data_IF_865289332648
#
_entry.id   IF_865289332648
#
_cell.length_a   1.000
_cell.length_b   1.000
_cell.length_c   1.000
_cell.angle_alpha   90.00
_cell.angle_beta   90.00
_cell.angle_gamma   90.00
#
_symmetry.space_group_name_H-M   'P 1'
#
loop_
_entity.id
_entity.type
_entity.pdbx_description
1 polymer ?
#
# COMPACT_ATOMS: atom_id res chain seq x y z
N UNK A 1 -19.31 7.73 23.89
CA UNK A 1 -17.89 6.82 24.12
C UNK A 1 -18.15 5.61 23.52
N UNK A 2 -18.01 5.39 22.32
CA UNK A 2 -18.15 3.90 21.95
C UNK A 2 -16.38 3.36 21.43
N UNK A 3 -16.23 2.67 21.54
CA UNK A 3 -14.73 1.97 21.29
C UNK A 3 -15.08 0.47 20.27
N UNK A 4 -14.89 1.53 18.97
CA UNK A 4 -15.15 0.12 18.03
C UNK A 4 -13.66 -0.81 18.24
N UNK A 5 -13.80 -1.96 18.75
CA UNK A 5 -13.07 -2.73 18.90
C UNK A 5 -12.49 -3.54 18.08
N UNK A 6 -10.96 -2.84 17.23
CA UNK A 6 -10.60 -3.48 16.09
C UNK A 6 -10.02 -4.97 16.28
N UNK A 7 -10.66 -6.17 16.52
CA UNK A 7 -10.13 -7.58 16.93
C UNK A 7 -9.29 -7.84 15.90
N UNK A 8 -9.51 -7.22 14.34
CA UNK A 8 -8.54 -7.37 13.27
C UNK A 8 -8.50 -6.31 11.95
N UNK A 9 -8.33 -5.14 12.75
CA UNK A 9 -8.06 -3.78 11.72
C UNK A 9 -9.43 -3.66 11.09
N UNK A 10 -10.34 -3.67 11.41
CA UNK A 10 -12.06 -3.29 10.74
C UNK A 10 -12.44 -2.09 11.37
N UNK A 11 -12.79 -1.16 10.12
CA UNK A 11 -14.49 -0.27 10.77
C UNK A 11 -15.25 -0.38 9.79
N UNK A 12 -16.24 -0.78 10.68
CA UNK A 12 -17.46 -1.06 10.15
C UNK A 12 -18.24 0.56 9.69
N UNK A 13 -18.51 0.86 8.72
CA UNK A 13 -19.43 2.69 8.35
C UNK A 13 -20.99 1.75 8.02
N UNK A 14 -21.67 1.91 8.87
CA UNK A 14 -23.00 1.29 8.06
C UNK A 14 -23.83 2.13 7.38
N UNK A 15 -23.45 1.59 5.93
CA UNK A 15 -24.10 2.19 4.44
C UNK A 15 -23.63 1.23 3.59
N UNK A 16 -22.73 0.24 3.50
CA UNK A 16 -22.40 -0.40 2.35
C UNK A 16 -22.37 -1.62 2.67
N UNK A 17 -22.78 -2.24 1.64
CA UNK A 17 -23.91 -3.75 1.54
C UNK A 17 -22.68 -5.10 1.37
N UNK A 18 -23.06 -5.91 2.20
CA UNK A 18 -22.48 -7.42 2.77
C UNK A 18 -21.28 -7.85 2.07
N UNK A 19 -20.92 -7.07 1.06
CA UNK A 19 -20.27 -8.51 -0.15
C UNK A 19 -18.36 -7.41 -0.18
N UNK A 20 -18.44 -6.51 0.10
CA UNK A 20 -16.67 -6.29 0.00
C UNK A 20 -16.44 -4.61 0.99
N UNK A 21 -16.78 -5.23 2.08
CA UNK A 21 -16.03 -4.25 3.29
C UNK A 21 -14.52 -4.34 2.94
N UNK A 22 -13.95 -3.33 2.40
CA UNK A 22 -12.76 -3.06 2.74
C UNK A 22 -12.31 -2.43 3.65
N UNK A 23 -11.36 -2.85 4.86
CA UNK A 23 -10.95 -1.95 5.80
C UNK A 23 -9.50 -1.57 5.63
N UNK A 24 -10.04 0.04 5.07
CA UNK A 24 -8.87 0.76 5.12
C UNK A 24 -8.51 1.84 6.43
N UNK A 25 -7.98 0.87 7.75
CA UNK A 25 -7.25 1.31 8.45
C UNK A 25 -6.00 1.65 8.37
N UNK A 26 -5.79 3.09 7.99
CA UNK A 26 -4.48 3.38 7.47
C UNK A 26 -3.79 3.62 9.01
N UNK A 27 -3.14 2.67 9.42
CA UNK A 27 -2.80 2.88 11.06
C UNK A 27 -2.48 1.26 11.88
N UNK A 28 -3.51 0.41 11.47
CA UNK A 28 -4.00 -1.05 12.08
C UNK A 28 -3.68 -1.79 11.67
N UNK A 29 -3.02 -1.95 10.03
CA UNK A 29 -2.60 -3.30 9.34
C UNK A 29 -1.33 -3.45 9.83
N UNK A 30 -0.94 -4.85 9.77
CA UNK A 30 0.27 -5.15 9.51
C UNK A 30 1.40 -4.82 8.78
N UNK A 31 1.99 -4.63 8.89
CA UNK A 31 3.27 -3.77 7.89
C UNK A 31 2.34 -2.50 7.11
N UNK A 32 1.93 -1.80 7.89
CA UNK A 32 1.56 -0.85 7.63
C UNK A 32 2.71 0.94 7.33
N UNK A 33 2.37 1.31 6.33
CA UNK A 33 3.46 2.50 5.97
C UNK A 33 2.61 3.49 5.77
N UNK A 34 3.76 4.86 6.75
CA UNK A 34 3.26 6.35 6.77
C UNK A 34 4.38 6.80 5.89
N UNK A 35 3.45 7.65 4.83
CA UNK A 35 4.83 8.31 4.00
C UNK A 35 4.28 9.80 4.47
N UNK A 36 6.04 9.88 5.16
CA UNK A 36 6.46 11.15 6.35
C UNK A 36 6.75 12.43 5.01
N UNK A 37 7.02 12.08 4.12
CA UNK A 37 6.68 13.17 3.00
C UNK A 37 5.71 13.59 2.18
N UNK A 38 4.68 13.28 2.73
CA UNK A 38 3.05 13.64 2.57
C UNK A 38 2.78 14.95 2.04
N UNK A 39 3.12 15.86 3.05
CA UNK A 39 3.03 17.12 3.37
C UNK A 39 4.28 17.91 2.36
N UNK A 40 4.95 17.08 1.78
CA UNK A 40 6.48 18.04 0.87
C UNK A 40 6.19 17.94 -0.47
N UNK A 41 6.40 18.91 -1.30
CA UNK A 41 6.38 19.02 -2.34
C UNK A 41 6.96 18.39 -3.17
N UNK A 42 6.30 17.91 -4.59
CA UNK A 42 7.11 16.39 -5.24
C UNK A 42 8.35 17.49 -5.99
N UNK A 43 9.52 17.26 -5.69
CA UNK A 43 10.98 17.48 -6.57
C UNK A 43 10.57 17.03 -8.07
N UNK A 44 11.58 18.24 -8.42
CA UNK A 44 11.26 17.79 -10.30
C UNK A 44 12.09 16.05 -10.66
N UNK A 45 12.58 16.16 -9.25
CA UNK A 45 13.37 14.58 -9.75
C UNK A 45 12.68 13.49 -9.61
N UNK A 46 11.95 12.88 -10.14
CA UNK A 46 11.10 11.63 -9.77
C UNK A 46 11.94 10.42 -10.05
N UNK A 47 12.32 9.97 -8.46
CA UNK A 47 12.62 8.44 -8.47
C UNK A 47 11.93 7.71 -9.14
N UNK A 48 11.85 6.58 -9.56
CA UNK A 48 11.14 5.64 -10.06
C UNK A 48 10.52 4.63 -8.93
N UNK A 49 10.96 4.62 -7.74
CA UNK A 49 11.35 3.89 -6.94
C UNK A 49 10.43 3.71 -5.90
N UNK A 50 9.64 2.12 -5.86
CA UNK A 50 7.76 1.74 -5.46
C UNK A 50 8.53 1.13 -4.37
N UNK A 51 7.52 0.90 -3.05
CA UNK A 51 7.44 0.05 -1.77
C UNK A 51 6.29 -1.02 -2.55
N UNK A 52 6.42 -2.11 -2.60
CA UNK A 52 6.10 -3.30 -2.42
C UNK A 52 5.82 -4.55 -1.28
N UNK A 53 4.54 -4.18 -0.75
CA UNK A 53 4.09 -5.29 0.24
C UNK A 53 3.63 -6.74 -0.59
N UNK A 54 3.99 -8.32 -0.12
CA UNK A 54 3.89 -9.19 -0.22
C UNK A 54 2.88 -9.52 0.85
N UNK A 55 1.84 -10.59 0.39
CA UNK A 55 1.13 -11.27 1.56
C UNK A 55 1.26 -11.46 2.98
N UNK A 56 1.57 -9.92 3.11
CA UNK A 56 2.01 -9.37 4.81
C UNK A 56 2.85 -10.27 5.43
N UNK A 57 4.06 -10.49 5.00
CA UNK A 57 4.94 -11.05 5.21
C UNK A 57 6.37 -10.56 5.07
N UNK A 58 6.48 -9.65 4.46
CA UNK A 58 8.00 -8.88 3.37
C UNK A 58 7.21 -7.56 2.97
N UNK A 59 8.34 -6.47 2.83
CA UNK A 59 8.30 -5.66 1.54
C UNK A 59 9.83 -5.68 0.99
N UNK A 60 9.49 -5.34 -0.06
CA UNK A 60 10.76 -4.99 -1.32
C UNK A 60 10.63 -3.26 -1.78
N UNK A 61 11.86 -2.46 -1.97
CA UNK A 61 11.64 -1.79 -3.06
C UNK A 61 12.18 -2.57 -4.29
N UNK A 62 11.13 -1.88 -5.42
CA UNK A 62 11.71 -1.84 -6.98
C UNK A 62 12.12 -0.45 -7.58
N UNK A 63 12.34 -0.55 -8.93
CA UNK A 63 12.75 0.22 -9.63
C UNK A 63 11.63 0.10 -10.78
N UNK A 64 10.44 1.10 -10.90
CA UNK A 64 9.48 0.70 -12.09
C UNK A 64 10.11 1.54 -13.31
N UNK A 65 10.99 0.54 -14.14
CA UNK A 65 11.52 0.76 -15.29
C UNK A 65 10.59 0.96 -16.17
N UNK A 66 9.56 0.78 -16.12
CA UNK A 66 8.01 0.51 -17.35
C UNK A 66 7.69 1.87 -17.10
N UNK A 67 7.84 2.65 -16.46
CA UNK A 67 7.01 4.13 -15.77
C UNK A 67 5.51 4.06 -15.78
N UNK A 68 5.29 3.22 -15.48
CA UNK A 68 3.89 3.05 -14.77
C UNK A 68 3.65 4.00 -14.30
N UNK A 69 1.99 4.83 -14.36
CA UNK A 69 1.53 5.55 -13.34
C UNK A 69 0.76 5.18 -12.12
N UNK A 70 2.26 4.47 -11.30
CA UNK A 70 1.89 3.48 -10.00
C UNK A 70 0.94 4.44 -8.58
N UNK A 71 0.37 4.09 -8.15
CA UNK A 71 -0.39 5.05 -6.88
C UNK A 71 -0.18 4.01 -5.82
N UNK A 72 -0.53 4.41 -4.31
CA UNK A 72 -0.63 3.87 -3.09
C UNK A 72 -1.86 3.02 -3.30
N UNK A 73 -1.80 1.62 -3.09
CA UNK A 73 -2.74 0.80 -3.34
C UNK A 73 -2.73 -0.23 -4.33
N UNK A 74 -2.12 0.39 -5.40
CA UNK A 74 -1.92 -0.41 -6.96
C UNK A 74 -1.79 -2.02 -6.49
N UNK A 75 -2.22 -2.86 -6.90
CA UNK A 75 -1.77 -4.42 -7.07
C UNK A 75 -0.58 -4.83 -8.32
N UNK A 76 -0.08 -5.35 -8.02
CA UNK A 76 1.22 -5.52 -9.00
C UNK A 76 1.96 -6.76 -9.33
N UNK A 77 2.25 -6.96 -10.33
CA UNK A 77 3.06 -8.21 -10.47
C UNK A 77 4.50 -7.67 -10.42
N UNK A 78 5.31 -8.35 -9.71
CA UNK A 78 7.02 -8.60 -9.71
C UNK A 78 7.61 -9.81 -10.65
N UNK A 79 8.48 -9.61 -10.96
CA UNK A 79 9.29 -10.92 -11.74
C UNK A 79 10.09 -11.59 -10.85
N UNK A 80 9.95 -12.94 -10.68
CA UNK A 80 10.80 -13.88 -9.41
C UNK A 80 11.13 -14.82 -10.21
N UNK A 81 12.64 -15.68 -9.83
CA UNK A 81 12.96 -16.34 -10.04
C UNK A 81 12.65 -17.82 -9.01
N UNK A 82 12.31 -19.19 -9.34
CA UNK A 82 11.15 -19.00 -10.75
C UNK A 82 9.52 -18.60 -10.93
N UNK A 83 8.87 -17.18 -11.63
CA UNK A 83 7.59 -16.88 -11.71
C UNK A 83 7.32 -15.24 -11.58
N UNK A 84 6.06 -15.01 -11.25
CA UNK A 84 5.91 -13.68 -10.47
C UNK A 84 5.12 -13.70 -8.84
N UNK A 85 5.82 -12.61 -8.41
CA UNK A 85 4.97 -12.39 -6.61
C UNK A 85 4.14 -10.94 -7.29
N UNK A 86 2.88 -11.65 -6.64
CA UNK A 86 1.92 -10.39 -6.78
C UNK A 86 1.64 -9.87 -5.27
N UNK A 87 1.87 -8.35 -5.47
CA UNK A 87 1.85 -7.58 -4.48
C UNK A 87 1.25 -6.05 -4.76
N UNK A 88 0.86 -5.30 -3.13
CA UNK A 88 0.31 -4.15 -3.37
C UNK A 88 1.51 -3.02 -3.26
N UNK A 89 1.10 -1.92 -3.82
CA UNK A 89 1.98 -0.81 -3.97
C UNK A 89 1.80 -0.24 -2.16
N UNK A 90 2.71 0.27 -1.72
CA UNK A 90 2.59 0.84 -0.29
C UNK A 90 3.18 2.10 -0.32
N UNK A 91 4.19 2.46 -0.99
CA UNK A 91 4.69 4.10 -1.19
C UNK A 91 5.23 4.32 -2.44
N UNK A 92 5.27 5.06 -2.70
CA UNK A 92 6.18 5.86 -4.19
C UNK A 92 6.82 6.92 -3.36
N UNK A 93 8.30 6.29 -3.94
CA UNK A 93 9.12 7.22 -3.67
C UNK A 93 9.62 8.22 -4.08
N UNK A 94 9.85 9.40 -4.00
CA UNK A 94 10.24 10.43 -4.94
C UNK A 94 11.86 10.91 -4.22
N UNK A 95 12.70 11.28 -4.80
CA UNK A 95 14.35 11.96 -3.96
C UNK A 95 14.70 12.77 -4.78
#
# INVERSE_FOLDING_TARGET
MEKSICSRGVIVTEGDGVENTVCQNKGCAKLDVHNWFNDVPTPPITTDIVEIQFKNTRKAFYRNVNNLPLVDGDIVAVEASPGHDIGTVTLIGWL
#
